data_IF_852433489594
#
_entry.id   IF_852433489594
#
_cell.length_a   1.000
_cell.length_b   1.000
_cell.length_c   1.000
_cell.angle_alpha   90.00
_cell.angle_beta   90.00
_cell.angle_gamma   90.00
#
_symmetry.space_group_name_H-M   'P 1'
#
loop_
_entity.id
_entity.type
_entity.pdbx_description
1 polymer ?
#
# COMPACT_ATOMS: atom_id res chain seq x y z
N UNK A 1 -17.77 42.08 38.18
CA UNK A 1 -16.55 43.00 39.07
C UNK A 1 -15.13 43.02 38.72
N UNK A 2 -14.44 43.35 37.72
CA UNK A 2 -13.02 43.74 38.04
C UNK A 2 -12.52 42.37 36.78
N UNK A 3 -12.39 42.88 35.28
CA UNK A 3 -11.24 43.97 34.93
C UNK A 3 -10.20 43.52 35.24
N UNK A 4 -9.03 43.47 34.19
CA UNK A 4 -7.75 43.99 33.85
C UNK A 4 -6.80 42.81 33.06
N UNK A 5 -5.95 43.12 32.41
CA UNK A 5 -5.63 43.95 31.24
C UNK A 5 -4.23 43.10 30.43
N UNK A 6 -4.31 43.49 29.02
CA UNK A 6 -3.57 43.37 28.19
C UNK A 6 -1.53 43.45 28.64
N UNK A 7 -0.76 43.02 28.37
CA UNK A 7 0.20 43.74 27.81
C UNK A 7 1.00 42.71 26.93
N UNK A 8 1.03 43.39 25.54
CA UNK A 8 1.58 43.57 24.42
C UNK A 8 3.45 43.40 24.54
N UNK A 9 4.21 42.28 23.77
CA UNK A 9 5.51 43.04 23.60
C UNK A 9 5.98 42.67 22.13
N UNK A 10 6.48 43.68 21.49
CA UNK A 10 6.64 43.69 20.39
C UNK A 10 8.37 43.98 20.02
N UNK A 11 9.06 43.94 19.48
CA UNK A 11 10.54 43.55 18.80
C UNK A 11 11.65 42.66 18.46
N UNK A 12 12.28 42.53 17.34
CA UNK A 12 12.53 43.56 16.61
C UNK A 12 13.01 42.60 15.20
N UNK A 13 13.24 43.31 13.93
CA UNK A 13 13.62 42.93 12.33
C UNK A 13 15.44 42.67 13.21
N UNK A 14 16.07 41.95 12.63
CA UNK A 14 17.29 42.66 12.29
C UNK A 14 17.52 41.66 10.90
N UNK A 15 17.27 42.74 9.47
CA UNK A 15 18.10 42.27 8.75
C UNK A 15 19.86 42.89 8.60
N UNK A 16 20.39 41.51 8.52
CA UNK A 16 21.78 41.78 7.72
C UNK A 16 22.08 41.78 5.86
N UNK A 17 22.51 42.61 5.68
CA UNK A 17 22.73 42.72 4.10
C UNK A 17 24.26 42.02 3.69
N UNK A 18 23.72 41.89 2.51
CA UNK A 18 24.92 41.61 1.01
C UNK A 18 26.49 42.01 1.50
N UNK A 19 27.11 41.00 0.94
CA UNK A 19 28.88 41.75 0.43
C UNK A 19 28.99 40.65 -0.87
N UNK A 20 28.85 41.45 -1.97
CA UNK A 20 29.53 40.70 -3.40
C UNK A 20 31.06 41.57 -3.41
N UNK A 21 31.83 40.68 -3.77
CA UNK A 21 33.33 40.89 -4.33
C UNK A 21 33.33 40.20 -5.72
N UNK A 22 33.19 40.68 -6.70
CA UNK A 22 33.87 40.52 -8.04
C UNK A 22 34.88 40.64 -8.20
N UNK A 23 35.60 39.87 -8.92
CA UNK A 23 37.39 40.22 -9.72
C UNK A 23 37.41 39.68 -10.51
N UNK A 24 38.36 39.97 -11.60
CA UNK A 24 38.02 39.65 -13.50
C UNK A 24 39.92 39.54 -13.21
N UNK A 25 40.11 39.08 -14.60
CA UNK A 25 41.10 39.29 -15.24
C UNK A 25 42.11 38.37 -15.17
N UNK A 26 42.99 37.81 -16.42
CA UNK A 26 43.21 37.78 -17.44
C UNK A 26 44.81 37.08 -17.83
N UNK A 27 44.50 36.42 -19.14
CA UNK A 27 45.54 35.89 -20.11
C UNK A 27 46.65 35.30 -19.48
N UNK A 28 47.40 34.21 -20.10
CA UNK A 28 47.89 33.83 -21.50
C UNK A 28 49.22 32.74 -21.42
N UNK A 29 48.38 32.46 -22.42
CA UNK A 29 48.96 31.35 -23.75
C UNK A 29 50.90 30.83 -23.26
N UNK A 30 50.61 29.49 -23.48
CA UNK A 30 51.13 28.37 -24.55
C UNK A 30 51.19 27.19 -24.47
N UNK A 31 51.46 26.51 -25.36
CA UNK A 31 51.03 25.07 -25.86
C UNK A 31 52.37 24.53 -24.91
N UNK A 32 52.17 22.88 -24.92
CA UNK A 32 52.58 21.74 -25.35
C UNK A 32 51.72 20.61 -25.45
N UNK A 33 52.12 19.66 -26.78
CA UNK A 33 51.54 18.57 -26.77
C UNK A 33 52.03 17.15 -26.07
N UNK A 34 51.10 16.95 -25.22
CA UNK A 34 52.18 15.06 -25.21
C UNK A 34 50.53 14.29 -24.74
N UNK A 35 50.25 13.09 -25.61
CA UNK A 35 49.73 12.46 -25.84
C UNK A 35 49.57 11.19 -24.78
N UNK A 36 48.55 10.75 -24.14
CA UNK A 36 48.73 9.95 -22.69
C UNK A 36 47.32 9.34 -23.23
N UNK A 37 46.86 8.18 -23.62
CA UNK A 37 45.33 7.39 -23.51
C UNK A 37 45.24 6.77 -22.52
N UNK A 38 43.74 7.55 -22.08
CA UNK A 38 43.48 7.35 -21.13
C UNK A 38 42.26 6.22 -21.64
N UNK A 39 42.35 4.93 -21.15
CA UNK A 39 41.25 4.20 -20.88
C UNK A 39 40.41 4.89 -20.14
N UNK A 40 38.94 4.30 -20.90
CA UNK A 40 37.39 5.12 -20.23
C UNK A 40 37.58 3.30 -19.26
N UNK A 41 37.38 3.92 -18.55
CA UNK A 41 36.68 2.24 -17.37
C UNK A 41 35.00 3.07 -17.40
N UNK A 42 34.43 2.45 -18.03
CA UNK A 42 32.61 2.62 -18.22
C UNK A 42 32.59 2.35 -16.35
N UNK A 43 32.31 3.40 -15.84
CA UNK A 43 31.58 3.09 -14.85
C UNK A 43 30.00 2.74 -14.88
N UNK A 44 29.74 1.41 -14.67
CA UNK A 44 28.52 0.63 -15.08
C UNK A 44 27.89 1.46 -13.61
N UNK A 45 26.76 2.42 -13.71
CA UNK A 45 25.98 2.88 -12.97
C UNK A 45 24.73 1.73 -12.51
N UNK A 46 24.81 0.64 -11.89
CA UNK A 46 23.66 -0.10 -11.39
C UNK A 46 23.01 0.50 -10.62
N UNK A 47 21.82 0.93 -11.30
CA UNK A 47 20.27 0.77 -10.55
C UNK A 47 20.40 0.17 -9.44
N UNK A 48 19.99 0.53 -7.93
CA UNK A 48 19.61 -0.69 -7.09
C UNK A 48 18.55 -1.22 -7.62
N UNK A 49 18.71 -2.83 -7.87
CA UNK A 49 17.51 -3.91 -8.21
C UNK A 49 17.09 -3.75 -6.71
N UNK A 50 15.61 -3.77 -7.29
CA UNK A 50 14.63 -3.78 -5.72
C UNK A 50 14.37 -5.20 -6.05
N UNK A 51 14.99 -5.66 -4.93
CA UNK A 51 14.79 -7.06 -4.45
C UNK A 51 13.49 -7.58 -3.97
N UNK A 52 13.20 -8.43 -5.13
CA UNK A 52 11.62 -8.31 -5.14
C UNK A 52 11.65 -9.62 -4.01
N UNK A 53 10.02 -9.67 -2.50
CA UNK A 53 10.20 -10.41 -1.73
C UNK A 53 9.85 -11.95 -2.16
N UNK A 54 10.66 -12.78 -1.84
CA UNK A 54 10.40 -14.20 -2.12
C UNK A 54 9.30 -14.91 -0.88
N UNK A 55 8.18 -14.98 -1.57
CA UNK A 55 7.20 -15.73 -0.96
C UNK A 55 7.25 -16.85 -0.47
N UNK A 56 8.27 -18.02 -1.19
CA UNK A 56 8.33 -19.19 -0.81
C UNK A 56 8.75 -19.46 0.79
N UNK A 57 9.21 -18.31 1.50
CA UNK A 57 10.08 -18.30 2.64
C UNK A 57 8.84 -19.11 3.56
N UNK A 58 7.63 -18.40 3.24
CA UNK A 58 6.08 -18.99 4.24
C UNK A 58 5.82 -20.66 3.60
N UNK A 59 6.44 -20.76 2.75
CA UNK A 59 6.21 -22.65 3.01
C UNK A 59 6.51 -23.00 4.10
N UNK A 60 7.31 -23.08 4.64
CA UNK A 60 7.85 -23.73 5.89
C UNK A 60 6.63 -23.61 7.16
N UNK A 61 6.26 -22.51 6.95
CA UNK A 61 4.92 -22.17 8.29
C UNK A 61 3.49 -22.59 7.29
N UNK A 62 3.40 -22.85 6.18
CA UNK A 62 2.01 -23.58 5.43
C UNK A 62 2.21 -24.96 5.92
N UNK A 63 3.35 -25.40 5.57
CA UNK A 63 3.76 -26.98 5.95
C UNK A 63 3.25 -27.16 7.24
N UNK A 64 3.60 -26.26 7.98
CA UNK A 64 3.11 -26.99 9.75
C UNK A 64 1.89 -26.60 9.75
N UNK A 65 1.21 -25.93 9.17
CA UNK A 65 -0.62 -26.06 9.30
C UNK A 65 -1.03 -27.17 8.44
N UNK A 66 -0.38 -27.42 7.41
CA UNK A 66 -0.89 -28.68 6.88
C UNK A 66 -0.76 -29.93 7.68
N UNK A 67 -0.22 -29.77 8.81
CA UNK A 67 -0.30 -31.17 9.60
C UNK A 67 -0.19 -30.70 11.29
N UNK A 68 -1.46 -29.84 11.21
CA UNK A 68 -1.08 -29.18 12.86
C UNK A 68 -0.91 -30.11 13.94
N UNK A 69 -1.54 -31.20 13.90
CA UNK A 69 -1.14 -32.59 14.83
C UNK A 69 -0.08 -32.74 15.22
N UNK A 70 0.82 -32.66 14.21
CA UNK A 70 2.26 -32.80 14.43
C UNK A 70 2.95 -31.51 15.08
N UNK A 71 2.79 -30.90 15.08
CA UNK A 71 3.45 -29.50 15.50
C UNK A 71 3.16 -29.13 16.39
N UNK A 72 3.72 -28.55 17.45
CA UNK A 72 3.35 -27.97 18.81
C UNK A 72 2.89 -26.15 19.09
N UNK A 73 2.38 -26.50 19.65
CA UNK A 73 1.44 -24.80 19.44
C UNK A 73 2.24 -23.76 19.56
N UNK A 74 3.45 -23.90 20.43
CA UNK A 74 4.11 -22.70 19.84
C UNK A 74 4.31 -22.22 18.50
N UNK A 75 4.58 -23.28 17.64
CA UNK A 75 4.66 -23.06 16.50
C UNK A 75 3.78 -22.35 15.42
N UNK A 76 2.62 -23.13 16.10
CA UNK A 76 1.22 -23.05 14.58
C UNK A 76 0.36 -22.81 15.95
N UNK A 77 -0.91 -21.85 16.08
CA UNK A 77 -2.60 -21.80 16.57
C UNK A 77 -2.69 -23.21 16.61
N UNK A 78 -3.07 -24.08 18.12
CA UNK A 78 -3.65 -24.89 18.37
C UNK A 78 -4.93 -25.48 17.71
N UNK A 79 -6.00 -23.95 17.97
CA UNK A 79 -7.27 -24.03 17.32
C UNK A 79 -7.16 -24.93 16.16
N UNK A 80 -6.00 -25.07 14.86
CA UNK A 80 -5.52 -25.63 13.85
C UNK A 80 -6.39 -26.58 14.02
N UNK A 81 -6.33 -27.49 14.85
CA UNK A 81 -6.38 -28.69 14.94
C UNK A 81 -7.95 -29.23 14.54
N UNK A 82 -9.38 -28.26 14.80
CA UNK A 82 -10.51 -27.99 15.02
C UNK A 82 -10.86 -28.19 13.80
N UNK A 83 -10.17 -28.63 12.56
CA UNK A 83 -10.70 -29.10 11.20
C UNK A 83 -11.20 -30.68 11.89
N UNK A 84 -9.98 -31.38 12.53
CA UNK A 84 -10.44 -32.84 12.59
C UNK A 84 -10.84 -32.91 13.43
N UNK A 85 -10.92 -31.97 14.52
CA UNK A 85 -12.04 -32.14 15.64
C UNK A 85 -13.23 -32.19 15.95
N UNK A 86 -13.79 -30.89 15.02
CA UNK A 86 -14.81 -30.22 14.39
C UNK A 86 -15.37 -30.36 12.94
N UNK A 87 -15.50 -31.62 12.24
CA UNK A 87 -15.61 -31.27 10.36
C UNK A 87 -16.93 -31.16 10.58
N UNK A 88 -17.80 -30.92 11.58
CA UNK A 88 -19.06 -30.47 10.81
C UNK A 88 -19.03 -28.88 10.93
N UNK A 89 -18.21 -28.14 11.45
CA UNK A 89 -17.86 -27.00 11.40
C UNK A 89 -17.08 -26.08 10.35
N UNK A 90 -15.96 -27.20 10.26
CA UNK A 90 -14.31 -26.63 9.74
C UNK A 90 -14.51 -27.58 8.54
N UNK A 91 -14.00 -27.16 7.03
CA UNK A 91 -13.43 -28.07 6.04
C UNK A 91 -12.28 -28.20 5.55
N UNK A 92 -11.82 -27.18 6.21
CA UNK A 92 -9.91 -27.04 5.64
C UNK A 92 -9.16 -25.90 6.54
N UNK A 93 -8.21 -25.68 6.06
CA UNK A 93 -7.08 -24.63 6.50
C UNK A 93 -6.80 -24.00 5.20
N UNK A 94 -6.97 -22.80 5.53
CA UNK A 94 -6.48 -22.36 3.89
C UNK A 94 -5.45 -20.76 4.25
N UNK A 95 -4.60 -20.35 3.56
CA UNK A 95 -3.89 -19.52 3.72
C UNK A 95 -4.53 -18.53 1.90
N UNK A 96 -3.81 -16.89 2.66
CA UNK A 96 -3.65 -16.02 1.80
C UNK A 96 -2.79 -15.28 2.13
N UNK A 97 -2.18 -14.30 1.03
CA UNK A 97 -1.34 -13.16 0.81
C UNK A 97 -2.01 -12.11 0.61
N UNK A 98 -1.83 -10.82 1.71
CA UNK A 98 -2.33 -9.69 1.60
C UNK A 98 -1.47 -8.69 2.19
N UNK A 99 -0.93 -7.66 1.43
CA UNK A 99 -0.34 -6.61 2.26
C UNK A 99 -1.31 -5.44 2.70
N UNK A 100 -1.84 -5.56 4.32
CA UNK A 100 -2.15 -5.06 4.76
C UNK A 100 -1.99 -3.79 5.36
N UNK A 101 -0.49 -3.21 5.63
CA UNK A 101 0.02 -1.94 5.61
C UNK A 101 0.23 -1.30 4.83
N UNK A 102 0.26 -1.64 3.42
CA UNK A 102 0.14 -0.98 2.09
C UNK A 102 1.91 -0.86 2.06
N UNK A 103 2.97 -1.99 2.52
CA UNK A 103 4.48 -1.63 2.55
C UNK A 103 5.00 -2.23 1.27
N UNK A 104 4.51 -3.05 0.32
CA UNK A 104 4.72 -3.80 -0.80
C UNK A 104 5.16 -5.24 -0.49
N UNK A 105 5.21 -5.42 0.83
CA UNK A 105 5.06 -6.85 1.52
C UNK A 105 3.82 -7.68 1.32
N UNK A 106 3.24 -8.73 1.23
CA UNK A 106 2.17 -9.26 1.35
C UNK A 106 2.48 -10.03 2.71
N UNK A 107 1.47 -9.79 3.64
CA UNK A 107 1.58 -10.97 5.06
C UNK A 107 0.92 -12.03 4.44
N UNK A 108 1.37 -13.29 5.08
CA UNK A 108 1.26 -14.44 5.90
C UNK A 108 -0.25 -14.65 6.49
N UNK A 109 -2.01 -14.73 5.75
CA UNK A 109 -2.92 -15.29 6.74
C UNK A 109 -2.77 -16.65 6.98
N UNK A 110 -3.16 -17.36 8.14
CA UNK A 110 -3.57 -18.79 7.75
C UNK A 110 -5.00 -18.85 8.71
N UNK A 111 -5.83 -19.28 8.30
CA UNK A 111 -7.32 -19.32 8.64
C UNK A 111 -8.19 -20.63 8.35
N UNK A 112 -8.86 -21.27 9.17
CA UNK A 112 -9.40 -22.05 9.23
C UNK A 112 -11.03 -21.81 8.79
N UNK A 113 -11.11 -22.27 7.84
CA UNK A 113 -12.04 -22.31 6.89
C UNK A 113 -13.78 -22.82 7.24
N UNK A 114 -14.73 -22.28 7.41
CA UNK A 114 -15.85 -22.58 8.00
C UNK A 114 -16.19 -23.32 6.84
N UNK A 115 -17.37 -23.88 6.75
CA UNK A 115 -18.56 -24.73 5.71
C UNK A 115 -19.64 -23.32 5.13
N UNK A 116 -19.63 -22.61 5.93
CA UNK A 116 -20.33 -21.52 5.45
C UNK A 116 -19.69 -20.60 4.49
N UNK A 117 -18.30 -20.60 4.31
CA UNK A 117 -17.55 -19.97 3.14
C UNK A 117 -16.85 -18.85 4.40
N UNK A 118 -17.19 -18.78 5.00
CA UNK A 118 -16.44 -17.41 6.20
C UNK A 118 -14.82 -18.33 6.78
N UNK A 119 -13.71 -17.15 7.24
CA UNK A 119 -12.58 -17.58 7.62
C UNK A 119 -12.74 -17.23 8.53
N UNK A 120 -12.04 -18.23 10.23
CA UNK A 120 -11.41 -18.09 11.46
C UNK A 120 -10.12 -17.82 10.96
N UNK A 121 -9.37 -16.36 11.10
CA UNK A 121 -7.91 -16.07 10.88
C UNK A 121 -7.50 -16.64 12.80
N UNK A 122 -6.44 -17.57 12.23
CA UNK A 122 -5.45 -17.75 13.45
C UNK A 122 -4.39 -17.58 13.26
N UNK A 123 -3.71 -17.19 12.47
CA UNK A 123 -2.07 -16.33 12.42
C UNK A 123 -1.87 -15.95 10.91
N UNK A 124 -0.59 -14.71 11.44
CA UNK A 124 0.05 -13.68 10.78
C UNK A 124 1.31 -13.70 10.63
N UNK A 125 1.73 -13.80 9.53
CA UNK A 125 3.63 -13.63 9.51
C UNK A 125 3.92 -12.28 8.40
N UNK A 126 4.89 -11.79 8.44
CA UNK A 126 5.40 -11.01 7.60
C UNK A 126 6.65 -11.56 7.13
N UNK A 127 7.05 -11.14 6.42
CA UNK A 127 9.10 -10.84 6.10
C UNK A 127 9.54 -9.71 6.01
N UNK A 128 10.66 -9.83 6.68
CA UNK A 128 11.21 -8.94 6.78
C UNK A 128 12.81 -9.35 6.87
N UNK A 129 13.55 -8.76 6.14
CA UNK A 129 15.05 -9.24 6.07
C UNK A 129 15.21 -10.53 5.57
N UNK A 130 14.39 -11.04 4.46
CA UNK A 130 14.06 -12.42 4.11
C UNK A 130 14.20 -13.51 5.45
N UNK A 131 13.38 -13.34 6.23
CA UNK A 131 12.81 -13.88 7.49
C UNK A 131 11.10 -13.62 7.85
N UNK A 132 10.69 -14.90 7.84
CA UNK A 132 9.41 -14.91 8.72
C UNK A 132 9.36 -14.47 9.96
N UNK A 133 8.52 -13.45 10.35
CA UNK A 133 8.35 -13.00 11.79
C UNK A 133 6.96 -13.36 12.18
N UNK A 134 6.36 -13.64 13.23
CA UNK A 134 5.13 -13.78 13.43
C UNK A 134 4.53 -13.15 14.36
N UNK A 135 3.54 -12.28 13.39
CA UNK A 135 3.09 -11.16 14.30
C UNK A 135 1.48 -11.39 15.25
N UNK A 136 1.29 -12.29 15.20
CA UNK A 136 0.00 -13.28 15.72
C UNK A 136 1.43 -14.19 16.97
N UNK A 137 1.69 -13.28 18.07
CA UNK A 137 2.97 -13.71 19.25
C UNK A 137 2.15 -13.90 20.61
N UNK A 138 2.89 -14.46 21.87
CA UNK A 138 2.69 -13.99 22.91
C UNK A 138 3.37 -12.66 23.80
N UNK A 139 3.93 -11.92 23.13
CA UNK A 139 4.11 -10.59 23.17
C UNK A 139 2.64 -9.77 23.02
N UNK A 140 1.80 -9.93 22.01
CA UNK A 140 0.82 -8.90 21.99
C UNK A 140 -0.64 -9.90 22.49
N UNK A 141 -0.19 -11.17 22.96
CA UNK A 141 -1.29 -12.18 23.17
C UNK A 141 -2.51 -12.55 22.15
N UNK A 142 -1.88 -12.86 21.25
CA UNK A 142 -2.41 -13.14 19.84
C UNK A 142 -1.76 -15.04 19.50
N UNK A 143 -0.85 -15.48 20.10
CA UNK A 143 -0.39 -16.59 20.20
C UNK A 143 -1.34 -17.79 20.20
N UNK A 144 -2.38 -17.59 21.26
CA UNK A 144 -3.65 -18.21 21.05
C UNK A 144 -5.21 -17.34 20.85
N UNK A 145 -5.39 -17.57 19.29
CA UNK A 145 -6.61 -17.39 18.85
C UNK A 145 -7.90 -18.38 19.14
N UNK A 146 -8.41 -18.74 20.50
CA UNK A 146 -9.56 -19.66 20.74
C UNK A 146 -10.46 -19.51 19.54
N UNK A 147 -11.68 -20.55 20.15
CA UNK A 147 -12.43 -21.33 19.77
C UNK A 147 -13.70 -19.63 20.12
N UNK A 148 -13.65 -19.34 21.14
CA UNK A 148 -15.01 -18.15 21.30
C UNK A 148 -13.88 -16.96 20.94
N UNK A 149 -12.65 -16.55 20.27
CA UNK A 149 -12.17 -15.60 19.56
C UNK A 149 -12.49 -15.23 18.18
N UNK A 150 -12.94 -13.95 17.90
CA UNK A 150 -13.12 -13.89 16.73
C UNK A 150 -12.00 -12.19 16.29
N UNK A 151 -11.27 -12.91 15.40
CA UNK A 151 -9.76 -12.15 14.86
C UNK A 151 -10.36 -11.78 13.49
N UNK A 152 -10.61 -10.15 13.35
CA UNK A 152 -10.79 -9.84 11.84
C UNK A 152 -10.32 -8.54 11.47
N UNK A 153 -9.79 -8.74 10.25
CA UNK A 153 -8.99 -7.25 9.35
C UNK A 153 -9.69 -6.55 9.43
N UNK A 154 -9.59 -5.09 9.45
CA UNK A 154 -9.84 -3.77 9.26
C UNK A 154 -8.87 -3.17 7.93
N UNK A 155 -9.73 -2.37 7.33
CA UNK A 155 -8.49 -1.39 6.86
C UNK A 155 -7.35 -0.69 6.89
N UNK A 156 -6.32 -0.24 6.22
CA UNK A 156 -5.43 0.43 6.92
C UNK A 156 -4.41 -0.55 7.25
N UNK A 157 -4.22 -1.35 7.82
CA UNK A 157 -3.36 -2.68 8.87
C UNK A 157 -4.24 -2.80 10.24
N UNK A 158 -4.92 -2.18 10.64
CA UNK A 158 -5.89 -2.66 11.81
C UNK A 158 -6.43 -4.11 11.80
N UNK A 159 -6.22 -4.46 13.07
CA UNK A 159 -7.56 -5.31 13.17
C UNK A 159 -7.83 -5.18 14.84
N UNK A 160 -9.29 -5.85 14.49
CA UNK A 160 -10.05 -6.23 15.64
C UNK A 160 -10.13 -7.62 16.16
N UNK A 161 -10.04 -8.05 17.70
CA UNK A 161 -9.78 -9.11 18.35
C UNK A 161 -11.25 -8.84 19.39
N UNK A 162 -12.43 -9.58 19.17
CA UNK A 162 -13.68 -9.86 20.03
C UNK A 162 -13.35 -10.93 20.46
N UNK A 163 -14.03 -11.06 22.00
CA UNK A 163 -13.74 -12.52 22.90
C UNK A 163 -15.26 -12.30 23.73
N UNK A 164 -15.33 -13.38 24.34
CA UNK A 164 -16.39 -13.78 25.27
C UNK A 164 -16.06 -14.69 26.23
N UNK A 165 -15.67 -14.83 27.32
CA UNK A 165 -15.70 -15.24 28.47
C UNK A 165 -16.26 -15.11 29.67
N UNK A 166 -16.97 -16.42 30.79
CA UNK A 166 -17.71 -16.06 32.06
C UNK A 166 -19.02 -14.89 32.10
N UNK A 167 -19.36 -14.66 30.90
CA UNK A 167 -20.48 -13.55 30.90
C UNK A 167 -19.55 -12.17 30.23
N UNK A 168 -18.38 -12.09 30.50
CA UNK A 168 -17.87 -10.57 29.77
C UNK A 168 -17.14 -10.70 28.55
N UNK A 169 -17.29 -9.90 28.09
CA UNK A 169 -16.80 -9.24 26.51
C UNK A 169 -15.76 -8.46 26.64
N UNK A 170 -14.60 -8.98 25.76
CA UNK A 170 -13.88 -7.75 25.39
C UNK A 170 -13.63 -7.75 24.24
N UNK A 171 -13.01 -6.96 23.74
CA UNK A 171 -12.56 -6.37 22.68
C UNK A 171 -11.75 -5.40 22.45
N UNK A 172 -10.54 -5.61 21.41
CA UNK A 172 -9.23 -4.90 21.13
C UNK A 172 -8.78 -4.33 19.91
N UNK A 173 -8.43 -3.67 19.41
CA UNK A 173 -8.05 -3.01 18.17
C UNK A 173 -6.72 -2.66 18.27
N UNK A 174 -6.27 -3.68 17.35
CA UNK A 174 -4.74 -3.39 17.02
C UNK A 174 -4.25 -2.82 15.62
N UNK A 175 -2.75 -2.15 15.41
CA UNK A 175 -2.43 -1.57 14.75
C UNK A 175 -1.29 -2.43 14.29
N UNK A 176 -1.05 -2.50 12.50
CA UNK A 176 0.38 -3.46 11.93
C UNK A 176 1.05 -1.89 11.81
N UNK A 177 2.15 -2.07 12.63
CA UNK A 177 3.24 -1.18 12.30
C UNK A 177 4.61 -1.54 11.60
N UNK A 178 4.71 -0.28 10.26
CA UNK A 178 5.04 -0.86 9.28
C UNK A 178 6.56 -0.75 9.77
N UNK A 179 7.09 -0.27 10.77
CA UNK A 179 8.36 0.20 10.87
C UNK A 179 8.98 -1.12 11.54
N UNK A 180 8.42 -1.64 12.72
CA UNK A 180 8.47 -2.89 13.22
C UNK A 180 7.58 -3.71 13.35
N UNK A 181 7.77 -5.11 12.20
CA UNK A 181 6.79 -6.10 12.10
C UNK A 181 6.57 -6.38 13.60
N UNK A 182 5.11 -6.24 14.15
CA UNK A 182 4.55 -5.92 15.12
C UNK A 182 3.12 -5.68 15.24
N UNK A 183 2.11 -6.16 16.00
CA UNK A 183 0.68 -6.14 16.19
C UNK A 183 0.51 -4.91 17.08
N UNK A 184 0.55 -3.51 17.21
CA UNK A 184 0.36 -3.10 18.16
C UNK A 184 -0.81 -2.86 18.96
N UNK A 185 -1.49 -3.20 20.15
CA UNK A 185 -2.52 -3.19 20.72
C UNK A 185 -2.77 -1.61 21.08
N UNK A 186 -3.50 -1.48 20.77
CA UNK A 186 -4.13 0.28 20.60
C UNK A 186 -4.91 0.95 21.75
N UNK A 187 -6.20 0.12 21.97
CA UNK A 187 -7.23 0.19 23.01
C UNK A 187 -7.52 -1.39 23.00
N UNK A 188 -8.42 -1.13 24.50
CA UNK A 188 -9.32 -2.35 24.89
C UNK A 188 -10.49 -1.76 25.62
N UNK A 189 -11.77 -2.52 25.29
CA UNK A 189 -12.72 -2.42 26.23
C UNK A 189 -13.97 -3.27 26.05
N UNK A 190 -14.95 -3.19 26.91
CA UNK A 190 -15.65 -4.72 27.13
C UNK A 190 -16.92 -4.19 26.59
N UNK A 191 -16.65 -3.48 25.62
CA UNK A 191 -18.32 -3.27 24.19
C UNK A 191 -17.51 -2.72 23.15
N UNK A 192 -18.00 -2.85 21.84
CA UNK A 192 -17.69 -2.31 20.82
C UNK A 192 -17.36 -1.19 20.34
N UNK A 193 -18.44 -0.49 20.74
CA UNK A 193 -18.43 1.00 20.69
C UNK A 193 -17.32 1.38 22.02
N UNK A 194 -16.76 1.19 22.62
CA UNK A 194 -15.54 1.66 23.06
C UNK A 194 -14.08 1.60 22.88
N UNK A 195 -13.99 1.09 21.24
CA UNK A 195 -13.01 0.94 20.82
C UNK A 195 -12.81 2.15 20.25
N UNK A 196 -13.78 3.18 20.02
CA UNK A 196 -14.08 4.30 19.05
C UNK A 196 -13.89 4.43 17.83
N UNK A 197 -13.84 5.00 17.03
CA UNK A 197 -13.65 5.09 15.50
C UNK A 197 -12.66 4.00 14.83
N UNK A 198 -12.99 3.54 14.04
CA UNK A 198 -12.45 2.02 13.59
C UNK A 198 -12.52 1.88 11.97
N UNK A 199 -11.17 1.96 11.40
CA UNK A 199 -11.59 1.67 9.71
C UNK A 199 -12.90 0.53 9.35
N UNK A 200 -13.26 0.34 8.01
CA UNK A 200 -14.13 -0.70 7.90
C UNK A 200 -13.44 -1.83 8.09
N UNK A 201 -14.49 -2.73 8.22
CA UNK A 201 -14.09 -4.14 8.06
C UNK A 201 -13.67 -4.54 6.52
N UNK A 202 -12.55 -5.60 6.29
CA UNK A 202 -12.03 -5.98 5.25
C UNK A 202 -12.94 -6.97 4.53
N UNK A 203 -13.45 -6.81 3.48
CA UNK A 203 -13.92 -8.05 2.77
C UNK A 203 -13.28 -9.23 2.64
N UNK A 204 -13.28 -9.92 3.62
CA UNK A 204 -12.38 -11.62 3.22
C UNK A 204 -12.89 -12.28 2.15
N UNK A 205 -14.13 -11.64 1.54
CA UNK A 205 -14.28 -12.65 0.18
C UNK A 205 -13.64 -12.62 -1.09
N UNK A 206 -13.16 -11.06 -0.79
CA UNK A 206 -12.06 -10.85 -2.30
C UNK A 206 -10.70 -11.24 -1.91
N UNK A 207 -9.74 -12.18 -0.88
CA UNK A 207 -8.96 -12.64 -0.78
C UNK A 207 -8.88 -14.12 -1.10
N UNK A 208 -7.44 -14.48 -1.75
CA UNK A 208 -7.14 -15.49 -2.82
C UNK A 208 -7.00 -16.64 -1.93
N UNK A 209 -7.69 -17.32 -1.55
CA UNK A 209 -7.92 -18.40 -0.90
C UNK A 209 -7.05 -19.34 -1.08
N UNK A 210 -6.11 -20.13 -0.28
CA UNK A 210 -5.79 -21.82 -0.94
C UNK A 210 -5.53 -22.13 0.31
N UNK A 211 -5.87 -23.45 -0.02
CA UNK A 211 -5.28 -24.99 0.62
C UNK A 211 -3.98 -25.16 0.84
N UNK A 212 -3.74 -24.98 2.77
CA UNK A 212 -2.55 -25.04 3.43
C UNK A 212 -1.82 -25.97 2.47
N UNK A 213 -2.23 -27.52 2.22
CA UNK A 213 -1.83 -28.43 1.17
C UNK A 213 -1.24 -28.01 -0.38
N UNK A 214 -1.29 -27.09 -0.39
CA UNK A 214 -0.80 -26.62 -2.04
C UNK A 214 0.22 -25.50 -1.38
N UNK A 215 1.66 -25.74 -0.93
CA UNK A 215 2.46 -24.65 -0.98
C UNK A 215 2.79 -23.54 -1.89
N UNK A 216 3.14 -22.35 -1.96
CA UNK A 216 3.47 -21.19 -2.83
C UNK A 216 4.83 -21.87 -3.76
N UNK A 217 4.29 -22.00 -4.92
CA UNK A 217 5.27 -22.26 -6.28
C UNK A 217 6.19 -21.59 -6.32
N UNK A 218 7.83 -21.64 -6.01
CA UNK A 218 9.13 -20.80 -6.01
C UNK A 218 9.00 -19.94 -7.60
N UNK A 219 8.24 -19.88 -8.17
CA UNK A 219 7.95 -19.01 -9.12
C UNK A 219 7.55 -17.76 -8.22
N UNK A 220 8.30 -16.58 -8.12
CA UNK A 220 7.49 -15.46 -7.70
C UNK A 220 6.23 -14.75 -8.69
N UNK A 221 5.24 -15.76 -8.05
CA UNK A 221 3.54 -15.04 -8.31
C UNK A 221 3.91 -13.93 -7.37
N UNK A 222 3.73 -12.68 -7.43
CA UNK A 222 2.96 -11.95 -6.62
C UNK A 222 1.40 -12.30 -6.07
N UNK A 223 0.78 -12.70 -5.26
CA UNK A 223 -0.10 -12.66 -4.69
C UNK A 223 -1.17 -12.01 -5.09
N UNK A 224 -1.94 -12.55 -5.41
CA UNK A 224 -2.98 -11.54 -6.32
C UNK A 224 -2.44 -11.21 -7.80
N UNK A 225 -2.52 -11.35 -8.89
CA UNK A 225 -3.27 -10.39 -10.03
C UNK A 225 -4.42 -9.81 -9.23
N UNK A 226 -3.94 -8.67 -8.75
CA UNK A 226 -4.70 -7.73 -8.53
C UNK A 226 -5.41 -7.67 -9.87
N UNK A 227 -5.97 -8.11 -10.76
CA UNK A 227 -6.61 -7.52 -11.74
C UNK A 227 -7.30 -6.42 -11.64
N UNK A 228 -5.61 -5.70 -11.90
CA UNK A 228 -6.43 -4.12 -11.64
C UNK A 228 -5.20 -3.29 -11.04
N UNK A 229 -5.59 -1.89 -10.90
CA UNK A 229 -4.98 -1.15 -10.68
C UNK A 229 -4.02 -1.31 -9.03
N UNK A 230 -2.51 -1.25 -8.99
CA UNK A 230 -2.22 -1.13 -7.77
C UNK A 230 -2.24 0.30 -7.34
N UNK A 231 -2.54 0.77 -6.05
CA UNK A 231 -2.49 2.37 -5.92
C UNK A 231 -1.38 2.28 -4.90
N UNK A 232 -0.42 1.13 -4.20
CA UNK A 232 0.04 1.41 -3.58
C UNK A 232 1.91 1.35 -4.05
N UNK A 233 1.86 -0.03 -5.04
CA UNK A 233 2.72 0.15 -6.19
C UNK A 233 3.09 1.18 -6.74
N UNK A 234 1.87 1.96 -7.22
CA UNK A 234 2.21 3.48 -8.20
C UNK A 234 2.45 4.26 -7.21
N UNK A 235 1.91 4.60 -6.04
CA UNK A 235 2.65 5.49 -5.55
C UNK A 235 4.38 5.16 -5.04
N UNK A 236 4.58 4.19 -5.45
CA UNK A 236 5.94 3.55 -4.30
C UNK A 236 6.58 3.79 -5.71
N UNK A 237 6.53 4.18 -6.94
CA UNK A 237 7.26 4.09 -8.26
C UNK A 237 6.86 2.79 -9.06
N UNK A 238 6.48 2.01 -8.78
CA UNK A 238 6.11 0.46 -9.59
C UNK A 238 5.21 0.71 -9.92
N UNK A 239 5.08 0.92 -11.41
CA UNK A 239 3.72 1.06 -12.40
C UNK A 239 3.10 -0.24 -12.80
N UNK A 240 4.07 -1.29 -12.56
CA UNK A 240 4.06 -3.01 -13.65
C UNK A 240 2.27 -3.03 -13.51
N UNK A 241 1.40 -2.36 -12.45
CA UNK A 241 -0.01 -3.12 -12.35
C UNK A 241 -0.85 -2.40 -13.71
N UNK A 242 -0.18 -1.61 -13.87
CA UNK A 242 -0.99 -0.29 -15.23
C UNK A 242 0.16 -0.08 -16.70
N UNK A 243 1.15 -1.05 -16.70
CA UNK A 243 1.77 -1.09 -18.13
C UNK A 243 1.37 -1.56 -18.80
N UNK A 244 1.14 -0.72 -19.97
CA UNK A 244 0.53 -1.20 -21.43
C UNK A 244 -0.10 0.45 -21.95
N UNK A 245 -0.65 0.43 -22.87
CA UNK A 245 -1.69 1.14 -23.12
C UNK A 245 -2.67 1.98 -22.92
N UNK A 246 -2.83 2.93 -22.57
CA UNK A 246 -3.87 3.55 -21.96
C UNK A 246 -4.65 4.68 -22.96
N UNK A 247 -5.89 4.81 -23.56
CA UNK A 247 -6.64 5.68 -24.43
C UNK A 247 -8.03 6.09 -24.15
N UNK A 248 -8.26 7.12 -24.36
CA UNK A 248 -9.43 8.13 -24.39
C UNK A 248 -10.27 8.12 -25.47
N UNK A 249 -11.26 8.76 -25.04
CA UNK A 249 -12.00 8.93 -26.53
C UNK A 249 -11.80 9.95 -27.38
N UNK A 250 -10.94 10.47 -27.15
CA UNK A 250 -10.48 11.34 -28.21
C UNK A 250 -9.11 10.77 -29.29
N UNK A 251 -9.07 9.69 -28.72
CA UNK A 251 -7.63 8.84 -29.25
C UNK A 251 -6.41 9.26 -28.47
N UNK A 252 -6.27 9.92 -27.93
CA UNK A 252 -5.11 10.64 -27.26
C UNK A 252 -4.40 9.37 -26.24
N UNK A 253 -3.36 8.80 -26.45
CA UNK A 253 -2.58 7.51 -25.95
C UNK A 253 -1.73 8.05 -24.81
N UNK A 254 -1.78 7.00 -23.17
CA UNK A 254 -1.08 7.27 -22.18
C UNK A 254 0.09 6.33 -22.26
N UNK A 255 0.90 5.89 -22.57
CA UNK A 255 1.90 4.98 -22.36
C UNK A 255 2.38 4.02 -21.31
N UNK A 256 2.14 3.31 -20.27
CA UNK A 256 2.66 3.10 -18.93
C UNK A 256 4.18 1.90 -19.23
N UNK A 257 5.46 1.66 -18.52
CA UNK A 257 6.16 0.74 -18.42
C UNK A 257 5.82 0.18 -17.13
N UNK A 258 6.81 -0.01 -16.36
CA UNK A 258 7.31 -0.39 -15.01
C UNK A 258 7.73 0.68 -14.43
N UNK A 259 8.33 1.55 -15.05
CA UNK A 259 8.74 2.62 -14.33
C UNK A 259 8.11 3.91 -14.94
N UNK A 260 6.93 4.02 -15.25
CA UNK A 260 6.02 4.88 -15.52
C UNK A 260 5.32 5.17 -16.84
N UNK A 261 5.58 6.72 -16.68
CA UNK A 261 4.83 7.35 -18.47
C UNK A 261 6.34 7.45 -19.24
N UNK A 262 6.22 6.17 -20.72
CA UNK A 262 6.93 6.54 -22.11
C UNK A 262 6.81 7.75 -22.71
N UNK A 263 7.31 8.80 -22.24
CA UNK A 263 7.20 9.91 -23.29
C UNK A 263 8.28 10.57 -23.27
N UNK A 264 8.74 11.39 -24.23
CA UNK A 264 9.83 11.99 -24.09
C UNK A 264 9.72 13.48 -24.02
N UNK A 265 8.26 13.87 -23.71
CA UNK A 265 8.36 15.61 -23.42
C UNK A 265 7.19 15.61 -21.56
N UNK A 266 6.86 14.43 -21.32
CA UNK A 266 5.88 14.16 -20.01
C UNK A 266 6.65 13.27 -18.73
N UNK A 267 6.18 13.57 -17.72
CA UNK A 267 7.13 12.53 -16.62
C UNK A 267 5.15 12.26 -15.84
N UNK A 268 5.57 11.72 -14.96
CA UNK A 268 4.54 11.15 -13.92
C UNK A 268 5.71 11.45 -13.12
N UNK A 269 5.23 13.04 -11.80
CA UNK A 269 5.71 13.34 -10.38
C UNK A 269 4.86 12.57 -9.49
N UNK A 270 5.04 11.86 -8.54
CA UNK A 270 4.13 10.80 -7.58
C UNK A 270 5.15 11.89 -5.84
N UNK A 271 5.93 12.54 -6.55
CA UNK A 271 6.58 13.33 -4.83
C UNK A 271 5.33 13.78 -3.99
N UNK A 272 4.47 14.36 -4.64
CA UNK A 272 3.35 14.62 -3.96
C UNK A 272 1.86 14.21 -3.66
N UNK A 273 2.09 12.88 -4.71
CA UNK A 273 0.87 11.77 -4.55
C UNK A 273 0.35 11.91 -3.55
N UNK A 274 -1.42 11.94 -3.47
CA UNK A 274 -1.91 11.52 -2.12
C UNK A 274 -3.29 10.68 -2.89
N UNK A 275 -2.88 9.47 -1.97
CA UNK A 275 -4.36 8.69 -1.47
C UNK A 275 -5.63 9.55 -1.26
N UNK A 276 -6.81 9.74 -2.48
CA UNK A 276 -7.95 10.28 -2.16
C UNK A 276 -9.48 9.53 -2.17
N UNK A 277 -9.78 9.23 -1.61
CA UNK A 277 -11.42 8.70 -1.55
C UNK A 277 -10.92 7.33 -2.40
N UNK A 278 -10.01 6.29 -1.74
CA UNK A 278 -9.41 5.41 -2.60
C UNK A 278 -8.82 5.20 -4.15
N UNK A 279 -8.69 6.64 -4.52
CA UNK A 279 -7.46 6.49 -5.81
C UNK A 279 -6.68 7.70 -5.39
N UNK A 280 -5.10 7.00 -6.29
CA UNK A 280 -4.14 7.93 -5.85
C UNK A 280 -3.96 9.52 -7.27
N UNK A 281 -4.14 10.49 -6.59
CA UNK A 281 -3.98 11.92 -7.41
C UNK A 281 -2.33 11.93 -7.26
N UNK A 282 -2.17 11.94 -8.17
CA UNK A 282 -0.86 12.36 -9.06
C UNK A 282 -0.54 13.80 -9.99
N UNK A 283 0.58 13.98 -10.16
CA UNK A 283 0.83 15.15 -11.41
C UNK A 283 1.29 14.88 -12.37
N UNK A 284 0.82 15.41 -13.92
CA UNK A 284 1.46 14.99 -15.06
C UNK A 284 2.33 16.07 -15.50
N UNK A 285 3.59 16.27 -15.37
CA UNK A 285 4.56 17.32 -15.32
C UNK A 285 5.13 17.35 -16.29
N UNK A 286 5.67 18.47 -17.49
CA UNK A 286 6.86 18.56 -18.36
C UNK A 286 8.09 18.06 -18.18
N UNK A 287 8.98 17.21 -18.62
CA UNK A 287 9.96 16.52 -18.63
C UNK A 287 11.33 17.93 -18.45
N UNK A 288 10.70 18.84 -19.39
CA UNK A 288 11.98 19.68 -19.36
C UNK A 288 12.01 20.99 -18.52
N UNK A 289 11.02 20.69 -17.33
CA UNK A 289 11.23 21.62 -16.05
C UNK A 289 9.79 23.07 -16.44
N UNK A 290 9.61 23.03 -17.77
CA UNK A 290 8.76 24.20 -18.28
C UNK A 290 7.33 24.54 -17.32
N UNK A 291 6.81 25.41 -17.51
CA UNK A 291 5.35 25.85 -16.31
C UNK A 291 4.32 25.23 -17.38
N UNK A 292 3.41 24.46 -16.55
CA UNK A 292 2.60 23.89 -16.99
C UNK A 292 2.58 22.18 -16.41
N UNK A 293 1.26 21.77 -16.36
CA UNK A 293 0.88 20.30 -16.21
C UNK A 293 -0.84 20.40 -15.57
N UNK A 294 -0.80 19.02 -15.38
CA UNK A 294 -2.37 18.46 -15.19
C UNK A 294 -2.30 17.84 -14.08
N UNK A 295 -3.49 17.48 -13.17
CA UNK A 295 -3.65 16.77 -12.68
C UNK A 295 -3.67 15.15 -13.01
N UNK A 296 -3.23 13.93 -12.13
CA UNK A 296 -3.83 12.82 -12.78
C UNK A 296 -3.92 11.83 -11.54
N UNK A 297 -5.11 11.44 -12.17
CA UNK A 297 -5.66 10.54 -11.15
C UNK A 297 -5.05 8.27 -12.02
N UNK A 298 -5.13 7.91 -10.56
CA UNK A 298 -4.87 6.68 -11.04
C UNK A 298 -6.09 6.23 -10.33
N UNK A 299 -7.05 5.31 -10.76
CA UNK A 299 -8.59 5.19 -10.60
C UNK A 299 -9.29 3.75 -10.76
N UNK A 300 -8.86 2.89 -9.26
CA UNK A 300 -9.21 1.29 -9.48
C UNK A 300 -10.43 1.18 -10.11
N UNK A 301 -10.61 0.01 -10.52
CA UNK A 301 -12.47 -0.27 -10.77
C UNK A 301 -13.21 0.12 -9.51
N UNK A 302 -14.30 0.27 -9.87
CA UNK A 302 -15.63 0.46 -8.30
C UNK A 302 -15.11 1.86 -7.58
N UNK A 303 -14.18 2.83 -8.16
CA UNK A 303 -14.05 4.24 -7.89
C UNK A 303 -13.98 5.12 -8.36
N UNK A 304 -15.00 5.94 -7.72
CA UNK A 304 -16.01 7.10 -8.22
C UNK A 304 -14.80 8.43 -8.42
N UNK A 305 -14.34 8.86 -9.60
CA UNK A 305 -13.60 10.23 -9.50
C UNK A 305 -14.01 11.05 -8.80
N UNK A 306 -13.93 11.93 -7.58
CA UNK A 306 -14.28 13.19 -6.80
C UNK A 306 -13.76 14.45 -7.10
N UNK A 307 -14.92 15.55 -6.39
CA UNK A 307 -14.17 16.84 -6.50
C UNK A 307 -13.62 17.19 -6.28
N UNK A 308 -12.70 16.29 -5.55
CA UNK A 308 -11.62 16.75 -4.60
C UNK A 308 -10.07 16.71 -5.21
N UNK A 309 -10.09 16.14 -6.01
CA UNK A 309 -9.00 16.27 -7.39
C UNK A 309 -8.51 17.68 -7.39
N UNK A 310 -9.99 18.28 -7.93
CA UNK A 310 -9.01 19.70 -8.54
C UNK A 310 -9.33 20.96 -7.14
N UNK A 311 -8.94 21.87 -7.17
CA UNK A 311 -9.27 23.10 -6.02
C UNK A 311 -10.46 23.54 -5.99
N UNK A 312 -11.30 23.42 -7.33
CA UNK A 312 -12.80 24.49 -7.53
C UNK A 312 -13.47 23.07 -8.25
N UNK A 313 -13.98 22.37 -7.23
CA UNK A 313 -15.34 21.50 -7.56
C UNK A 313 -16.36 22.25 -7.87
N UNK A 314 -16.85 21.85 -9.26
CA UNK A 314 -18.69 22.24 -9.56
C UNK A 314 -19.34 21.29 -8.62
N UNK A 315 -20.46 22.01 -7.69
CA UNK A 315 -21.60 21.71 -7.19
C UNK A 315 -22.12 20.65 -8.21
N UNK A 316 -22.35 19.05 -7.48
CA UNK A 316 -23.21 18.05 -8.39
C UNK A 316 -22.59 17.27 -9.74
N UNK A 317 -21.11 17.79 -9.57
CA UNK A 317 -20.13 16.70 -10.08
C UNK A 317 -20.41 15.55 -9.96
N UNK A 318 -20.78 14.45 -10.98
CA UNK A 318 -21.08 13.26 -11.14
C UNK A 318 -19.95 12.82 -11.62
N UNK A 319 -18.99 11.43 -11.80
CA UNK A 319 -18.08 11.03 -12.61
C UNK A 319 -19.04 10.27 -14.02
N UNK A 320 -18.18 10.66 -15.17
CA UNK A 320 -19.22 10.37 -16.12
C UNK A 320 -18.64 8.76 -16.85
N UNK A 321 -17.18 8.16 -16.11
CA UNK A 321 -16.70 7.54 -16.65
C UNK A 321 -16.88 6.06 -16.49
N UNK A 322 -17.07 5.12 -17.02
CA UNK A 322 -17.52 3.46 -16.81
C UNK A 322 -16.25 3.09 -15.41
N UNK A 323 -17.07 3.03 -14.28
CA UNK A 323 -16.43 2.81 -12.75
C UNK A 323 -16.12 1.35 -13.00
N UNK A 324 -16.88 0.47 -13.83
CA UNK A 324 -16.33 -1.10 -13.91
C UNK A 324 -15.54 -1.25 -13.91
N UNK A 325 -14.45 -0.73 -14.44
CA UNK A 325 -13.43 -0.57 -15.18
C UNK A 325 -12.11 0.18 -14.45
N UNK A 326 -10.44 -0.30 -14.66
CA UNK A 326 -9.49 0.88 -13.89
C UNK A 326 -9.70 2.05 -15.14
N UNK A 327 -9.25 2.81 -14.42
CA UNK A 327 -9.35 3.90 -15.47
C UNK A 327 -8.36 5.19 -15.15
N UNK A 328 -7.24 5.88 -15.74
CA UNK A 328 -6.76 7.10 -15.59
C UNK A 328 -7.84 8.42 -15.96
N UNK A 329 -7.60 9.01 -15.22
CA UNK A 329 -7.95 10.55 -15.52
C UNK A 329 -6.97 11.62 -15.33
N UNK A 330 -6.56 12.44 -16.58
CA UNK A 330 -5.71 13.43 -16.61
C UNK A 330 -7.01 15.29 -17.10
N UNK A 331 -6.58 16.07 -16.42
CA UNK A 331 -6.91 17.38 -16.93
C UNK A 331 -6.50 18.39 -15.55
N UNK A 332 -7.04 19.44 -15.78
CA UNK A 332 -7.32 20.91 -15.09
C UNK A 332 -8.33 21.29 -14.31
N UNK A 333 -9.17 20.63 -15.11
CA UNK A 333 -10.87 21.17 -14.35
C UNK A 333 -11.99 19.90 -14.75
N UNK A 334 -12.42 19.55 -13.48
CA UNK A 334 -13.51 18.50 -14.10
C UNK A 334 -14.74 19.45 -14.70
N UNK A 335 -15.25 19.17 -15.44
CA UNK A 335 -16.53 19.14 -16.16
C UNK A 335 -17.45 18.24 -16.35
N UNK A 336 -18.97 18.57 -15.96
CA UNK A 336 -19.93 17.82 -15.84
C UNK A 336 -20.36 17.38 -17.21
N UNK A 337 -20.27 15.95 -17.24
CA UNK A 337 -20.75 15.11 -18.79
C UNK A 337 -19.50 14.94 -19.63
N UNK A 338 -18.29 15.41 -19.39
CA UNK A 338 -17.15 15.33 -20.26
C UNK A 338 -15.97 14.32 -19.27
N UNK A 339 -16.06 13.21 -20.45
CA UNK A 339 -15.95 11.46 -20.44
C UNK A 339 -14.11 11.63 -21.19
N UNK A 340 -14.03 12.88 -22.17
CA UNK A 340 -12.57 12.88 -22.76
C UNK A 340 -11.48 12.57 -21.66
N UNK A 341 -11.51 13.43 -20.63
CA UNK A 341 -10.18 13.36 -19.44
C UNK A 341 -9.89 11.52 -18.97
N UNK A 342 -10.65 10.68 -19.17
CA UNK A 342 -11.09 9.60 -18.86
C UNK A 342 -9.98 8.52 -19.74
N UNK A 343 -9.10 7.76 -19.47
CA UNK A 343 -8.10 7.05 -20.18
C UNK A 343 -8.56 5.42 -19.81
N UNK A 344 -8.71 4.64 -20.89
CA UNK A 344 -9.02 2.80 -20.15
C UNK A 344 -7.97 2.32 -21.24
N UNK A 345 -7.60 0.82 -20.56
CA UNK A 345 -6.46 0.15 -20.98
C UNK A 345 -6.48 -0.36 -22.45
N UNK A 346 -6.33 -0.65 -23.34
CA UNK A 346 -6.28 -0.91 -24.67
C UNK A 346 -6.11 -2.18 -24.28
N UNK A 347 -6.76 -2.86 -25.15
CA UNK A 347 -6.54 -4.74 -25.11
C UNK A 347 -5.95 -5.44 -26.14
#
# INVERSE_FOLDING_TARGET
MIKKTTLFTILALTSLTLVACHQKQEDTTSASTEQTSSTSTEASSSSPEVKKTDYSLYNEVIEKYSQPQNNPSKDINPKANLKDDSPQVYSDIEYCLYDFDKNGTDELIIALKIKSGKHDILDIRTIQIDKVIQLTNAENHLDFIGEKVIFVPLEDGYFQLSSASGGKQSHKLYKLNTNTPDLELLTESDTETGLGTRPPLLNQDTFSWKSVTNPISGETTPSQEIKGMNISSIQNGDFSSISGTWRNSAGVELVFDEHGLVSDNSQVSIEHAKEIDHYLKASLLPKNGGAGGSALAFLPAGIPLTTTITSSPENGYKDPSDISQDRLWTGQQLIEGNSSGFFYKVQ
#
